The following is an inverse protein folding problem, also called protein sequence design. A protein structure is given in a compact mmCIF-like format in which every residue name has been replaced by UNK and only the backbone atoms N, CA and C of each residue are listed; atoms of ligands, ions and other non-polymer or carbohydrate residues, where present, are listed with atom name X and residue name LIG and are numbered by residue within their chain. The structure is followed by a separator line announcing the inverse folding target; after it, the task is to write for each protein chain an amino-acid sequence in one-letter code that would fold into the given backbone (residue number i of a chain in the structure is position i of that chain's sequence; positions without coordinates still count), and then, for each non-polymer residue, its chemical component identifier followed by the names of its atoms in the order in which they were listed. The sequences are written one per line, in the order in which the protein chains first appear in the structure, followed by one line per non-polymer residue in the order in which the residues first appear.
data_IF_234648950459
#
_entry.id   IF_234648950459
#
_cell.length_a   1.000
_cell.length_b   1.000
_cell.length_c   1.000
_cell.angle_alpha   90.00
_cell.angle_beta   90.00
_cell.angle_gamma   90.00
#
_symmetry.space_group_name_H-M   'P 1'
#
loop_
_entity.id
_entity.type
_entity.pdbx_description
1 polymer ?
#
# COMPACT_ATOMS: atom_id res chain seq x y z
N UNK A 1 2.74 -6.11 27.35
CA UNK A 1 3.50 -5.19 25.75
C UNK A 1 2.89 -4.28 26.18
N UNK A 2 4.06 -3.17 26.75
CA UNK A 2 4.43 -1.74 26.95
C UNK A 2 4.41 -0.74 25.29
N UNK A 3 3.83 0.44 25.51
CA UNK A 3 4.42 0.80 24.54
C UNK A 3 5.76 1.12 24.01
N UNK A 4 7.06 0.63 24.75
CA UNK A 4 8.22 0.77 24.47
C UNK A 4 8.71 -0.41 24.04
N UNK A 5 8.25 -1.36 24.17
CA UNK A 5 8.21 -2.94 23.32
C UNK A 5 7.97 -3.11 21.70
N UNK A 6 6.78 -1.94 21.87
CA UNK A 6 6.33 -2.09 20.14
C UNK A 6 6.98 -1.33 19.20
N UNK A 7 7.81 0.52 20.29
CA UNK A 7 8.78 0.74 19.37
C UNK A 7 10.23 0.12 18.78
N UNK A 8 10.44 -0.58 19.42
CA UNK A 8 11.97 -1.01 19.41
C UNK A 8 11.86 -2.15 18.01
N UNK A 9 10.76 -2.85 17.86
CA UNK A 9 9.88 -3.79 16.90
C UNK A 9 10.34 -3.28 15.73
N UNK A 10 10.11 -1.82 15.63
CA UNK A 10 9.62 -1.41 14.09
C UNK A 10 10.83 -0.07 13.68
N UNK A 11 11.85 -0.14 14.58
CA UNK A 11 13.26 0.57 13.78
C UNK A 11 13.56 -0.24 12.26
N UNK A 12 12.84 0.62 11.42
CA UNK A 12 12.99 0.01 10.09
C UNK A 12 14.43 0.13 9.42
N UNK A 13 15.40 -1.09 9.26
CA UNK A 13 15.98 -0.96 7.76
C UNK A 13 15.58 -0.06 6.63
N UNK A 14 16.19 1.02 6.80
CA UNK A 14 16.11 1.52 5.11
C UNK A 14 17.19 1.13 4.39
N UNK A 15 16.52 0.01 3.62
CA UNK A 15 16.79 -0.16 2.04
C UNK A 15 15.99 0.56 1.25
N UNK A 16 17.25 1.53 0.77
CA UNK A 16 16.50 2.12 -0.58
C UNK A 16 16.27 1.44 -1.81
N UNK A 17 14.53 1.18 -1.95
CA UNK A 17 14.08 0.66 -3.10
C UNK A 17 15.11 1.10 -4.30
N UNK A 18 15.75 0.72 -5.18
CA UNK A 18 16.64 0.70 -6.16
C UNK A 18 15.50 0.38 -7.90
N UNK A 19 14.24 0.35 -7.45
CA UNK A 19 13.31 0.55 -8.21
C UNK A 19 12.60 1.38 -8.51
N UNK A 20 13.06 2.66 -8.54
CA UNK A 20 12.10 4.11 -8.88
C UNK A 20 12.08 4.58 -10.35
N UNK A 21 11.02 5.18 -9.88
CA UNK A 21 10.49 5.74 -11.44
C UNK A 21 11.27 6.34 -11.51
N UNK A 22 11.65 6.82 -12.95
CA UNK A 22 12.77 8.28 -13.38
C UNK A 22 12.00 9.67 -12.96
N UNK A 23 12.72 10.53 -12.51
CA UNK A 23 12.14 11.57 -11.57
C UNK A 23 11.22 12.06 -10.53
N UNK A 24 10.57 10.63 -10.05
CA UNK A 24 9.45 11.18 -8.89
C UNK A 24 10.60 11.72 -7.69
N UNK A 25 10.31 11.94 -6.42
CA UNK A 25 10.97 12.57 -5.12
C UNK A 25 10.51 12.14 -4.09
N UNK A 26 11.04 12.16 -2.55
CA UNK A 26 10.38 11.63 -2.12
C UNK A 26 9.56 12.59 -1.34
N UNK A 27 8.65 12.44 -0.36
CA UNK A 27 8.02 13.35 -0.26
C UNK A 27 7.68 12.96 1.62
N UNK A 28 8.04 13.92 2.61
CA UNK A 28 7.93 13.59 3.83
C UNK A 28 6.67 14.22 4.22
N UNK A 29 5.73 13.52 5.29
CA UNK A 29 4.49 14.38 5.75
C UNK A 29 5.08 15.36 6.85
N UNK A 30 4.45 15.98 7.35
CA UNK A 30 4.52 16.78 8.47
C UNK A 30 4.40 16.08 10.10
N UNK A 31 4.19 14.81 9.78
CA UNK A 31 4.67 13.77 10.98
C UNK A 31 5.85 12.79 10.42
N UNK A 32 6.29 13.25 9.86
CA UNK A 32 7.28 12.68 9.75
C UNK A 32 7.48 11.19 8.76
N UNK A 33 6.60 10.98 8.23
CA UNK A 33 6.17 9.92 7.53
C UNK A 33 6.61 10.08 5.88
N UNK A 34 7.43 9.21 5.05
CA UNK A 34 8.07 9.67 3.79
C UNK A 34 7.30 8.36 2.71
N UNK A 35 6.79 9.08 2.08
CA UNK A 35 6.27 8.40 0.51
C UNK A 35 6.95 8.83 -0.43
N UNK A 36 6.98 7.71 -1.74
CA UNK A 36 7.59 7.44 -2.77
C UNK A 36 7.16 8.36 -3.92
N UNK A 37 6.05 9.04 -3.56
CA UNK A 37 5.41 10.11 -4.25
C UNK A 37 5.02 11.51 -3.32
N UNK A 38 4.93 12.80 -4.19
CA UNK A 38 3.98 14.10 -4.10
C UNK A 38 2.32 13.71 -3.41
N UNK A 39 2.13 13.10 -4.89
CA UNK A 39 0.79 12.25 -4.75
C UNK A 39 0.42 11.46 -3.41
N UNK A 40 1.43 10.89 -3.42
CA UNK A 40 0.94 9.99 -2.37
C UNK A 40 0.97 10.31 -0.56
N UNK A 41 1.54 11.31 -0.39
CA UNK A 41 2.01 11.77 0.39
C UNK A 41 0.84 12.84 0.98
N UNK A 42 0.16 13.62 -0.66
CA UNK A 42 -0.96 14.39 -0.31
C UNK A 42 -2.65 13.32 -0.01
N UNK A 43 -2.66 12.54 -0.36
CA UNK A 43 -3.41 11.36 -0.25
C UNK A 43 -3.36 11.02 0.74
N UNK A 44 -2.64 10.51 1.74
CA UNK A 44 -1.99 9.96 2.97
C UNK A 44 -2.56 11.43 3.38
N UNK A 45 -2.48 12.44 3.84
CA UNK A 45 -3.07 13.66 4.80
C UNK A 45 -4.47 13.52 4.56
N UNK A 46 -5.04 13.55 3.28
CA UNK A 46 -6.77 13.38 3.02
C UNK A 46 -7.51 12.19 3.75
N UNK A 47 -6.66 11.08 3.41
CA UNK A 47 -7.12 9.70 4.48
C UNK A 47 -6.99 9.85 6.12
N UNK A 48 -6.36 10.32 6.48
CA UNK A 48 -6.05 11.04 7.62
C UNK A 48 -7.56 11.87 8.33
N UNK A 49 -7.57 12.60 7.80
CA UNK A 49 -8.58 13.71 7.66
C UNK A 49 -10.36 12.87 7.91
N UNK A 50 -10.16 12.47 6.72
CA UNK A 50 -11.38 11.02 6.49
C UNK A 50 -11.33 10.38 7.76
N UNK A 51 -10.21 9.77 8.59
CA UNK A 51 -10.47 9.12 9.64
C UNK A 51 -10.49 9.69 10.66
N UNK A 52 -10.00 10.60 10.41
CA UNK A 52 -10.56 11.60 11.88
C UNK A 52 -11.65 12.21 11.88
N UNK A 53 -12.85 12.41 10.45
CA UNK A 53 -13.74 12.52 10.61
C UNK A 53 -15.19 11.14 10.82
N UNK A 54 -14.15 9.86 11.00
CA UNK A 54 -15.11 8.94 11.18
C UNK A 54 -15.56 8.36 9.87
N UNK A 55 -15.24 8.62 8.94
CA UNK A 55 -15.59 8.38 7.58
C UNK A 55 -14.94 6.81 7.15
N UNK A 56 -13.37 6.57 7.92
CA UNK A 56 -13.19 5.76 7.48
C UNK A 56 -12.49 5.24 8.82
N UNK A 57 -11.68 3.86 8.99
CA UNK A 57 -10.73 3.48 10.00
C UNK A 57 -9.64 2.49 9.71
N UNK A 58 -9.23 2.11 10.65
CA UNK A 58 -8.23 1.17 10.13
C UNK A 58 -7.34 1.42 9.30
N UNK A 59 -7.16 2.96 8.84
CA UNK A 59 -5.93 3.25 7.46
C UNK A 59 -4.76 2.91 8.33
N UNK A 60 -3.70 2.27 7.14
CA UNK A 60 -2.93 1.50 7.03
C UNK A 60 -1.91 1.68 5.70
N UNK A 61 -0.78 1.84 5.62
CA UNK A 61 0.14 2.03 4.60
C UNK A 61 1.01 0.77 4.26
N UNK A 62 1.67 0.80 3.38
CA UNK A 62 2.24 -0.29 2.57
C UNK A 62 2.10 -1.83 3.00
N UNK A 63 1.31 -2.28 2.96
CA UNK A 63 0.31 -3.52 3.47
C UNK A 63 0.74 -4.54 1.96
N UNK A 64 1.53 -5.18 2.92
CA UNK A 64 1.69 -7.03 2.34
C UNK A 64 1.10 -7.47 2.16
N UNK A 65 -0.08 -8.07 0.66
CA UNK A 65 -0.55 -9.07 0.29
C UNK A 65 0.11 -10.32 -0.49
N UNK A 66 -0.02 -11.68 0.00
CA UNK A 66 0.31 -12.38 -0.20
C UNK A 66 -0.26 -12.90 -1.57
N UNK A 67 0.40 -13.14 -2.95
CA UNK A 67 -0.12 -13.16 -4.10
C UNK A 67 -0.81 -15.02 -4.57
N UNK A 68 -1.54 -15.32 -4.49
CA UNK A 68 -2.32 -16.93 -4.65
C UNK A 68 -2.47 -17.05 -6.10
N UNK A 69 -2.10 -18.47 -6.30
CA UNK A 69 -2.61 -19.03 -8.07
C UNK A 69 -3.48 -19.88 -7.81
N UNK A 70 -3.50 -20.51 -8.92
CA UNK A 70 -4.69 -21.81 -8.59
C UNK A 70 -4.03 -22.51 -7.44
N UNK A 71 -3.04 -23.49 -7.62
CA UNK A 71 -2.45 -24.41 -6.91
C UNK A 71 -1.62 -23.47 -6.00
N UNK A 72 -2.00 -22.61 -5.09
CA UNK A 72 -1.40 -22.25 -3.88
C UNK A 72 -0.07 -20.84 -4.14
N UNK A 73 0.56 -20.71 -3.00
CA UNK A 73 1.59 -19.34 -2.91
C UNK A 73 1.94 -19.21 -4.83
N UNK A 74 2.43 -17.79 -5.03
CA UNK A 74 3.32 -17.86 -6.08
C UNK A 74 4.50 -17.25 -5.73
N UNK A 75 5.47 -18.30 -5.90
CA UNK A 75 6.81 -18.42 -5.30
C UNK A 75 7.57 -17.31 -5.78
N UNK A 76 8.63 -16.54 -5.38
CA UNK A 76 10.23 -15.75 -5.61
C UNK A 76 10.46 -17.16 -6.73
N UNK A 77 11.36 -16.65 -7.94
CA UNK A 77 12.18 -17.58 -8.77
C UNK A 77 13.11 -18.68 -7.81
N UNK A 78 13.96 -18.34 -7.00
CA UNK A 78 14.40 -18.85 -5.92
C UNK A 78 13.33 -20.01 -5.02
N UNK A 79 12.14 -19.87 -4.77
CA UNK A 79 11.17 -20.45 -4.50
C UNK A 79 11.19 -20.06 -2.96
N UNK A 80 12.03 -19.41 -1.67
CA UNK A 80 12.30 -18.93 -0.86
C UNK A 80 10.93 -18.29 -0.05
N UNK A 81 10.29 -17.28 -1.03
CA UNK A 81 9.46 -16.78 -0.03
C UNK A 81 8.36 -16.46 -1.46
N UNK A 82 6.83 -16.25 -0.81
CA UNK A 82 5.76 -15.52 -1.45
C UNK A 82 6.57 -14.59 -2.07
N UNK A 83 5.62 -14.39 -3.31
CA UNK A 83 5.28 -12.99 -3.95
C UNK A 83 4.33 -12.12 -3.40
N UNK A 84 4.74 -10.94 -3.43
CA UNK A 84 3.29 -9.91 -2.37
C UNK A 84 3.36 -8.94 -3.45
N UNK A 85 1.88 -8.59 -3.59
CA UNK A 85 1.69 -7.11 -3.53
C UNK A 85 1.79 -5.90 -2.71
N UNK A 86 2.22 -5.16 -2.63
CA UNK A 86 1.85 -4.15 -1.68
C UNK A 86 1.36 -2.82 -2.19
N UNK A 87 0.59 -2.92 -1.40
CA UNK A 87 -0.87 -1.47 -1.43
C UNK A 87 -0.29 0.04 -1.08
N UNK A 88 -0.72 0.41 -1.81
CA UNK A 88 -0.25 2.33 -0.45
C UNK A 88 -1.21 2.32 0.13
N UNK A 89 -2.26 2.04 0.47
CA UNK A 89 -3.27 2.86 1.78
C UNK A 89 -3.86 1.09 1.66
N UNK A 90 -4.39 0.67 2.85
CA UNK A 90 -5.17 -0.17 3.13
C UNK A 90 -6.30 0.41 4.19
N UNK A 91 -7.35 0.48 4.66
CA UNK A 91 -8.38 0.59 5.28
C UNK A 91 -9.86 0.00 5.46
N UNK A 92 -10.56 0.52 6.27
CA UNK A 92 -12.14 0.29 6.01
C UNK A 92 -12.98 1.22 5.83
N UNK A 93 -13.80 1.33 4.77
CA UNK A 93 -14.88 1.89 4.57
C UNK A 93 -16.13 2.16 5.86
N UNK A 94 -16.00 3.21 6.39
CA UNK A 94 -17.61 2.69 7.96
C UNK A 94 -18.50 2.64 7.05
N UNK A 95 -18.94 3.82 5.88
CA UNK A 95 -20.56 3.49 5.50
C UNK A 95 -20.84 2.21 4.60
N UNK A 96 -19.79 1.72 4.06
CA UNK A 96 -19.92 0.82 3.13
C UNK A 96 -19.75 -0.79 3.73
N UNK A 97 -18.77 -1.11 4.98
CA UNK A 97 -18.49 -2.30 5.86
C UNK A 97 -17.32 -2.78 4.81
N UNK A 98 -17.06 -2.21 4.05
CA UNK A 98 -15.55 -2.90 3.17
C UNK A 98 -14.31 -2.53 3.50
N UNK A 99 -13.38 -3.42 3.38
CA UNK A 99 -11.63 -3.42 3.39
C UNK A 99 -11.72 -2.98 1.55
N UNK A 100 -11.11 -1.32 2.26
CA UNK A 100 -10.68 -0.79 0.61
C UNK A 100 -9.11 -0.99 0.04
N UNK A 101 -8.46 -1.50 -0.72
CA UNK A 101 -7.26 -1.23 -0.75
C UNK A 101 -6.82 -0.72 -2.12
N UNK A 102 -6.60 0.64 -1.43
CA UNK A 102 -6.08 2.15 -2.43
C UNK A 102 -5.10 1.98 -3.44
N UNK A 103 -4.66 2.55 -3.90
CA UNK A 103 -3.56 2.06 -4.76
C UNK A 103 -3.46 3.35 -5.88
N UNK A 104 -2.70 4.39 -5.64
CA UNK A 104 -2.42 5.89 -6.43
C UNK A 104 -1.02 5.44 -7.22
N UNK A 105 -1.84 5.33 -8.81
CA UNK A 105 -1.13 5.44 -9.94
C UNK A 105 -1.12 6.40 -10.45
N UNK A 106 0.22 7.32 -11.18
CA UNK A 106 0.16 8.07 -12.31
C UNK A 106 0.00 7.29 -13.69
N UNK A 107 0.69 6.00 -13.73
CA UNK A 107 0.11 5.08 -14.75
C UNK A 107 0.39 3.65 -14.84
N UNK A 108 -0.43 2.92 -15.40
CA UNK A 108 -0.34 1.79 -14.69
C UNK A 108 0.20 0.56 -15.83
N UNK A 109 1.38 0.15 -15.10
CA UNK A 109 2.39 -0.70 -15.74
C UNK A 109 1.48 -2.15 -16.22
N UNK A 110 2.26 -2.73 -16.90
CA UNK A 110 1.29 -4.60 -17.49
C UNK A 110 2.18 -5.47 -16.39
N UNK A 111 2.96 -5.20 -15.24
CA UNK A 111 3.32 -5.71 -14.32
C UNK A 111 2.01 -5.40 -12.94
N UNK A 112 2.24 -4.09 -12.73
CA UNK A 112 0.87 -3.59 -12.19
C UNK A 112 -0.70 -4.59 -12.47
N UNK A 113 -0.90 -4.30 -14.22
CA UNK A 113 -1.92 -4.83 -14.13
C UNK A 113 -2.33 -6.49 -14.21
N UNK A 114 -1.09 -7.20 -14.19
CA UNK A 114 -1.25 -8.65 -14.12
C UNK A 114 -1.05 -9.20 -12.63
N UNK A 115 -0.44 -8.67 -11.77
CA UNK A 115 -0.76 -8.20 -9.78
C UNK A 115 -2.42 -8.45 -9.70
N UNK A 116 -2.65 -7.15 -9.93
CA UNK A 116 -4.22 -6.82 -10.12
C UNK A 116 -5.37 -7.61 -10.42
N UNK A 117 -4.86 -8.40 -11.38
CA UNK A 117 -5.59 -9.76 -12.38
C UNK A 117 -5.66 -10.57 -11.02
N UNK A 118 -4.25 -10.85 -10.33
CA UNK A 118 -4.44 -11.67 -9.72
C UNK A 118 -4.98 -11.80 -8.60
N UNK A 119 -4.65 -10.68 -7.74
CA UNK A 119 -6.07 -10.17 -6.85
C UNK A 119 -6.70 -10.46 -6.66
N UNK A 120 -7.58 -9.74 -7.71
CA UNK A 120 -8.73 -9.93 -8.57
C UNK A 120 -9.67 -11.27 -8.02
N UNK A 121 -8.43 -12.09 -8.91
CA UNK A 121 -8.67 -13.45 -9.05
C UNK A 121 -8.98 -14.44 -7.32
N UNK A 122 -8.37 -13.70 -7.13
CA UNK A 122 -8.36 -13.89 -4.91
C UNK A 122 -9.57 -12.97 -4.72
N UNK A 123 -10.11 -12.32 -5.12
CA UNK A 123 -11.53 -11.80 -4.34
C UNK A 123 -11.17 -10.50 -3.91
N UNK A 124 -10.06 -9.63 -4.08
CA UNK A 124 -9.54 -8.57 -3.72
C UNK A 124 -9.41 -7.68 -4.88
N UNK A 125 -10.69 -7.09 -4.72
CA UNK A 125 -10.41 -5.24 -5.22
C UNK A 125 -9.43 -4.03 -5.46
N UNK A 126 -8.87 -3.79 -6.09
CA UNK A 126 -7.71 -2.92 -5.65
C UNK A 126 -8.74 -1.27 -6.41
N UNK A 127 -8.87 -0.02 -5.59
CA UNK A 127 -9.31 1.05 -5.97
C UNK A 127 -7.86 1.64 -6.69
N UNK A 128 -8.17 1.79 -7.67
CA UNK A 128 -6.62 2.67 -8.34
C UNK A 128 -7.27 4.13 -8.16
N UNK A 129 -6.55 5.08 -7.66
CA UNK A 129 -6.58 6.90 -7.68
C UNK A 129 -5.44 7.54 -8.56
N UNK A 130 -6.29 7.85 -9.14
CA UNK A 130 -5.42 8.76 -9.90
C UNK A 130 -4.87 10.21 -9.68
N UNK A 131 -3.84 10.71 -10.30
CA UNK A 131 -3.56 12.05 -9.18
C UNK A 131 -4.49 13.29 -10.52
N UNK A 132 -4.76 14.10 -9.97
CA UNK A 132 -5.78 15.19 -10.92
C UNK A 132 -4.34 16.09 -11.09
N UNK A 133 -3.80 15.97 -12.42
CA UNK A 133 -2.76 16.97 -12.93
C UNK A 133 -3.38 18.62 -12.78
#
# INVERSE_FOLDING_TARGET
MTAEEYRDAHQATTVEDRRRVRGTKRTTTADGITHDSKTEAERWEELKLLQAAGEICGLRRQVEIGLIGRDGPIMTDGGAKQRVYRADFVYVDNRLGVTVIEDRKGHETEAFKLKKAILAAQGMEILVTRAKG
#
